data_IF_496613516985
#
_entry.id   IF_496613516985
#
_cell.length_a   1.000
_cell.length_b   1.000
_cell.length_c   1.000
_cell.angle_alpha   90.00
_cell.angle_beta   90.00
_cell.angle_gamma   90.00
#
_symmetry.space_group_name_H-M   'P 1'
#
loop_
_entity.id
_entity.type
_entity.pdbx_description
1 polymer ?
#
# COMPACT_ATOMS: atom_id res chain seq x y z
N UNK A 1 7.82 -5.99 -16.28
CA UNK A 1 7.26 -6.99 -15.43
C UNK A 1 6.63 -6.63 -14.37
N UNK A 2 5.47 -6.99 -13.85
CA UNK A 2 5.95 -6.91 -11.98
C UNK A 2 6.47 -8.00 -11.56
N UNK A 3 7.28 -8.32 -10.56
CA UNK A 3 8.08 -9.08 -9.90
C UNK A 3 7.87 -9.10 -8.68
N UNK A 4 7.27 -8.36 -7.94
CA UNK A 4 6.89 -8.38 -6.62
C UNK A 4 5.96 -7.61 -6.37
N UNK A 5 4.64 -7.97 -5.45
CA UNK A 5 4.02 -6.59 -5.06
C UNK A 5 3.10 -6.61 -3.91
N UNK A 6 3.59 -5.66 -2.93
CA UNK A 6 2.58 -5.84 -1.14
C UNK A 6 1.56 -5.15 -1.92
N UNK A 7 0.51 -5.94 -1.36
CA UNK A 7 -0.95 -5.58 -0.79
C UNK A 7 -0.75 -4.39 0.83
N UNK A 8 -0.53 -3.40 0.98
CA UNK A 8 -0.30 -3.07 1.94
C UNK A 8 -1.42 -2.24 3.24
N UNK A 9 -1.79 -3.02 3.96
CA UNK A 9 -3.21 -2.87 4.95
C UNK A 9 -3.78 -3.74 3.98
N UNK A 10 -3.46 -5.37 3.86
CA UNK A 10 -4.29 -6.38 3.14
C UNK A 10 -5.74 -7.10 4.09
N UNK A 11 -5.32 -6.84 5.50
CA UNK A 11 -6.40 -7.51 6.18
C UNK A 11 -6.16 -8.84 6.09
N UNK A 12 -7.63 -9.37 5.89
CA UNK A 12 -8.19 -10.98 5.31
C UNK A 12 -7.48 -10.99 4.31
N UNK A 13 -7.10 -10.71 3.15
CA UNK A 13 -6.58 -10.85 1.95
C UNK A 13 -7.53 -10.52 0.77
N UNK A 14 -8.34 -10.20 0.76
CA UNK A 14 -9.69 -10.34 -0.43
C UNK A 14 -9.20 -9.41 -1.39
N UNK A 15 -8.28 -8.19 -1.50
CA UNK A 15 -7.49 -7.61 -2.52
C UNK A 15 -6.78 -8.59 -3.38
N UNK A 16 -5.71 -9.14 -1.76
CA UNK A 16 -4.19 -9.38 -2.46
C UNK A 16 -4.99 -10.74 -3.61
N UNK A 17 -5.86 -11.46 -3.27
CA UNK A 17 -6.42 -12.75 -4.46
C UNK A 17 -6.37 -12.12 -5.79
N UNK A 18 -7.32 -10.81 -5.96
CA UNK A 18 -6.90 -10.15 -7.21
C UNK A 18 -5.83 -9.82 -7.42
N UNK A 19 -5.00 -9.06 -6.39
CA UNK A 19 -3.45 -8.89 -7.44
C UNK A 19 -2.64 -9.40 -7.54
N UNK A 20 -2.69 -10.92 -6.96
CA UNK A 20 -2.35 -12.06 -7.14
C UNK A 20 -2.53 -12.48 -8.91
N UNK A 21 -3.44 -11.68 -9.63
CA UNK A 21 -3.36 -12.59 -11.36
C UNK A 21 -2.30 -11.16 -11.74
N UNK A 22 -1.74 -10.48 -11.32
CA UNK A 22 -0.99 -9.58 -11.73
C UNK A 22 0.60 -10.30 -11.40
N UNK A 23 0.87 -11.08 -10.27
CA UNK A 23 2.44 -11.27 -10.20
C UNK A 23 2.19 -12.87 -9.68
N UNK A 24 3.19 -13.67 -9.68
CA UNK A 24 3.32 -14.89 -8.76
C UNK A 24 4.29 -14.63 -7.72
N UNK A 25 4.94 -13.24 -7.31
CA UNK A 25 5.03 -12.84 -5.76
C UNK A 25 4.55 -11.77 -5.52
N UNK A 26 3.28 -12.27 -4.61
CA UNK A 26 2.44 -11.59 -3.70
C UNK A 26 2.66 -11.60 -2.32
N UNK A 27 2.59 -10.48 -1.76
CA UNK A 27 2.67 -10.10 -0.39
C UNK A 27 1.64 -9.59 -0.08
N UNK A 28 1.06 -9.44 1.31
CA UNK A 28 -0.26 -8.45 2.47
C UNK A 28 0.81 -8.14 3.48
N UNK A 29 0.15 -7.26 3.76
CA UNK A 29 1.27 -7.00 4.88
C UNK A 29 0.14 -6.08 5.83
N UNK A 30 -0.22 -6.19 7.36
CA UNK A 30 -0.93 -5.40 8.38
C UNK A 30 -0.77 -5.43 9.62
N UNK A 31 -1.11 -4.29 10.59
CA UNK A 31 -0.92 -4.01 11.81
C UNK A 31 -1.25 -5.51 12.54
N UNK A 32 -2.44 -5.82 12.16
CA UNK A 32 -3.57 -6.80 13.13
C UNK A 32 -2.85 -8.32 12.79
N UNK A 33 -2.26 -8.74 14.27
CA UNK A 33 -1.99 -9.90 14.25
C UNK A 33 -2.75 -11.33 13.93
N UNK A 34 -2.86 -12.22 13.14
CA UNK A 34 -3.82 -13.63 12.67
C UNK A 34 -4.49 -13.47 11.36
N UNK A 35 -4.24 -12.69 10.71
CA UNK A 35 -4.65 -12.55 9.27
C UNK A 35 -4.03 -13.26 8.49
N UNK A 36 -2.68 -13.94 9.12
CA UNK A 36 -2.00 -15.01 8.48
C UNK A 36 -2.68 -15.83 7.60
N UNK A 37 -3.54 -16.86 8.32
CA UNK A 37 -4.33 -17.75 7.49
C UNK A 37 -5.47 -17.52 7.14
N UNK A 38 -6.31 -16.62 6.78
CA UNK A 38 -7.11 -15.42 6.18
C UNK A 38 -6.22 -15.47 4.90
N UNK A 39 -5.96 -14.61 4.94
CA UNK A 39 -4.65 -14.45 3.82
C UNK A 39 -4.44 -15.33 3.17
N UNK A 40 -3.78 -17.07 3.64
CA UNK A 40 -3.59 -18.02 2.95
C UNK A 40 -5.02 -18.61 2.64
N UNK A 41 -6.15 -18.21 3.00
CA UNK A 41 -7.28 -19.34 2.55
C UNK A 41 -7.96 -18.21 1.31
N UNK A 42 -7.30 -16.75 1.64
CA UNK A 42 -7.85 -16.04 0.11
C UNK A 42 -7.30 -16.14 -1.19
N UNK A 43 -5.54 -16.12 -0.49
CA UNK A 43 -4.57 -16.37 -1.60
C UNK A 43 -3.33 -17.33 -1.23
N UNK A 44 -3.40 -18.69 -1.96
CA UNK A 44 -2.80 -19.86 -1.23
C UNK A 44 -1.19 -19.16 -1.53
N UNK A 45 -0.94 -18.44 -2.65
CA UNK A 45 0.51 -18.14 -2.70
C UNK A 45 1.09 -17.00 -2.16
N UNK A 46 0.08 -15.99 -1.37
CA UNK A 46 0.39 -14.79 -0.77
C UNK A 46 0.88 -14.76 0.66
N UNK A 47 2.47 -14.62 0.89
CA UNK A 47 3.29 -14.21 2.04
C UNK A 47 2.76 -13.09 2.61
N UNK A 48 2.38 -13.51 4.43
CA UNK A 48 1.86 -12.43 5.35
C UNK A 48 3.33 -11.57 6.01
N UNK A 49 3.19 -10.68 6.28
CA UNK A 49 3.79 -9.21 6.90
C UNK A 49 3.46 -8.99 7.86
N UNK A 50 3.64 -9.11 9.00
CA UNK A 50 3.21 -7.99 9.98
C UNK A 50 3.62 -7.10 10.48
N UNK A 51 3.19 -6.10 10.69
CA UNK A 51 3.93 -4.56 10.16
C UNK A 51 3.83 -4.32 12.24
N UNK A 52 5.00 -4.02 13.04
CA UNK A 52 5.15 -3.96 14.10
C UNK A 52 6.08 -2.79 14.47
N UNK A 53 5.37 -1.71 14.91
CA UNK A 53 6.40 -0.35 15.08
C UNK A 53 6.16 0.47 14.60
N UNK A 54 5.38 0.32 13.30
CA UNK A 54 5.05 1.20 11.62
C UNK A 54 6.48 1.07 10.84
N UNK A 55 6.85 -0.49 11.32
CA UNK A 55 7.60 -1.26 10.16
C UNK A 55 7.25 -2.16 9.31
N UNK A 56 7.98 -2.41 8.00
CA UNK A 56 7.99 -3.41 7.80
C UNK A 56 8.59 -4.60 7.43
N UNK A 57 8.19 -5.63 7.83
CA UNK A 57 8.72 -7.06 7.46
C UNK A 57 9.72 -7.64 6.39
N UNK A 58 10.15 -6.49 5.82
CA UNK A 58 10.89 -6.85 4.14
C UNK A 58 12.13 -5.81 4.12
N UNK A 59 12.86 -6.33 3.20
CA UNK A 59 13.98 -6.02 2.92
C UNK A 59 14.29 -4.93 2.08
N UNK A 60 15.42 -3.56 2.02
CA UNK A 60 14.93 -2.97 1.11
C UNK A 60 14.58 -2.74 -0.32
N UNK A 61 14.40 -2.16 -0.77
CA UNK A 61 14.15 -2.22 -2.32
C UNK A 61 13.81 -3.56 -3.27
N UNK A 62 12.64 -3.46 -2.37
CA UNK A 62 12.04 -5.53 -2.51
C UNK A 62 10.76 -5.55 -3.50
N UNK A 63 10.48 -4.28 -3.60
CA UNK A 63 8.87 -4.40 -4.14
C UNK A 63 9.10 -3.61 -5.49
N UNK A 64 8.24 -3.95 -6.76
CA UNK A 64 8.19 -3.24 -7.77
C UNK A 64 6.88 -2.44 -7.45
N UNK A 65 6.20 -3.00 -6.68
CA UNK A 65 4.41 -2.11 -6.52
C UNK A 65 4.51 -2.54 -4.85
N UNK A 66 3.94 -1.37 -4.51
CA UNK A 66 3.59 -1.54 -3.02
C UNK A 66 1.73 -0.76 -3.67
N UNK A 67 0.55 -1.49 -3.61
CA UNK A 67 -0.67 -1.28 -3.46
C UNK A 67 -1.18 -1.29 -1.96
N UNK A 68 -2.08 0.15 -2.22
CA UNK A 68 -2.74 0.51 -0.60
C UNK A 68 -4.19 1.02 -0.95
N UNK A 69 -4.93 0.37 -0.32
CA UNK A 69 -6.90 0.58 -0.69
C UNK A 69 -7.30 0.79 1.03
N UNK A 70 -7.65 2.00 0.98
CA UNK A 70 -8.62 2.61 2.10
C UNK A 70 -8.00 1.90 3.74
N UNK A 71 -6.58 2.41 3.49
CA UNK A 71 -5.71 2.26 4.85
C UNK A 71 -4.94 3.70 5.02
N UNK A 72 -4.72 4.87 4.61
CA UNK A 72 -4.07 6.04 5.28
C UNK A 72 -5.18 6.86 6.01
N UNK A 73 -6.16 6.32 5.68
CA UNK A 73 -7.20 7.09 6.04
C UNK A 73 -7.74 6.67 8.21
N UNK A 74 -6.66 5.52 8.51
CA UNK A 74 -6.68 4.75 9.76
C UNK A 74 -5.65 5.49 10.62
N UNK A 75 -4.68 6.37 9.87
CA UNK A 75 -3.46 7.16 10.52
C UNK A 75 -3.68 8.25 10.92
N UNK A 76 -2.84 8.76 11.86
CA UNK A 76 -2.11 9.83 11.99
C UNK A 76 -1.17 10.36 11.71
N UNK A 77 -0.74 11.88 11.39
CA UNK A 77 -0.10 12.52 10.56
C UNK A 77 1.39 11.81 10.36
N UNK A 78 1.72 11.36 11.93
CA UNK A 78 2.57 10.86 12.42
C UNK A 78 2.61 9.55 11.91
N UNK A 79 1.79 8.53 11.61
CA UNK A 79 1.90 7.02 11.69
C UNK A 79 2.08 7.53 9.57
N UNK A 80 1.36 8.61 9.29
CA UNK A 80 1.43 8.33 7.46
C UNK A 80 2.75 9.02 7.06
N UNK A 81 3.47 9.17 7.89
CA UNK A 81 5.15 10.05 7.95
C UNK A 81 6.14 8.80 7.69
N UNK A 82 5.92 7.99 8.83
CA UNK A 82 6.91 6.79 9.39
C UNK A 82 6.04 5.79 8.80
N UNK A 83 5.26 5.78 8.28
CA UNK A 83 4.51 4.51 7.16
C UNK A 83 5.14 5.26 5.88
N UNK A 84 5.17 6.00 5.35
CA UNK A 84 5.43 6.68 4.17
C UNK A 84 6.91 6.21 3.94
N UNK A 85 7.67 6.64 4.91
CA UNK A 85 9.43 6.38 4.74
C UNK A 85 9.64 4.73 4.60
N UNK A 86 9.10 3.44 5.37
CA UNK A 86 8.93 2.70 5.35
C UNK A 86 8.28 2.04 3.91
N UNK A 87 7.20 2.52 3.24
CA UNK A 87 6.95 2.08 1.85
C UNK A 87 8.12 2.58 1.03
N UNK A 88 8.63 4.07 0.92
CA UNK A 88 10.04 4.07 0.72
C UNK A 88 11.16 3.27 0.33
N UNK A 89 11.02 2.77 1.55
CA UNK A 89 12.42 1.95 1.99
C UNK A 89 12.36 0.54 1.09
N UNK A 90 10.79 -0.08 0.85
CA UNK A 90 10.96 -1.37 0.37
C UNK A 90 10.72 -1.49 -0.60
N UNK A 91 10.47 -0.23 -1.55
CA UNK A 91 10.19 -0.03 -3.05
C UNK A 91 11.78 0.12 -3.55
N UNK A 92 11.57 -0.63 -4.23
CA UNK A 92 12.86 -0.71 -5.53
C UNK A 92 13.02 0.42 -6.54
N UNK A 93 14.57 1.26 -6.67
CA UNK A 93 14.39 2.29 -7.41
C UNK A 93 13.34 2.37 -8.52
N UNK A 94 12.72 3.06 -8.82
CA UNK A 94 12.30 3.76 -10.14
C UNK A 94 10.32 2.77 -9.45
N UNK A 95 10.22 1.94 -8.67
CA UNK A 95 8.92 0.99 -7.95
C UNK A 95 8.14 2.40 -7.97
N UNK A 96 6.58 1.92 -7.59
CA UNK A 96 5.67 2.40 -7.87
C UNK A 96 4.81 2.21 -6.64
N UNK A 97 4.05 3.49 -6.37
CA UNK A 97 3.36 3.26 -4.84
C UNK A 97 1.86 3.48 -5.70
N UNK A 98 1.12 2.87 -5.16
CA UNK A 98 -0.48 3.00 -5.73
C UNK A 98 -1.72 2.87 -4.85
N UNK A 99 -2.15 4.11 -4.69
CA UNK A 99 -3.00 4.24 -3.72
C UNK A 99 -4.69 4.59 -4.32
N UNK A 100 -5.30 3.58 -3.33
CA UNK A 100 -6.65 3.91 -3.45
C UNK A 100 -7.64 4.57 -2.27
N UNK A 101 -8.38 5.44 -2.62
CA UNK A 101 -8.48 6.25 -1.23
C UNK A 101 -9.55 6.88 -1.63
N UNK A 102 -10.80 7.18 -0.72
CA UNK A 102 -11.76 8.22 -0.76
C UNK A 102 -11.66 9.76 0.14
N UNK A 103 -10.96 10.20 -0.87
CA UNK A 103 -10.08 11.60 0.00
C UNK A 103 -11.62 12.79 0.82
N UNK A 104 -12.53 12.44 -0.25
CA UNK A 104 -13.93 13.34 0.24
C UNK A 104 -14.33 12.94 1.92
N UNK A 105 -13.78 12.25 2.65
CA UNK A 105 -14.39 11.53 3.76
C UNK A 105 -13.03 12.09 4.92
N UNK A 106 -11.85 12.70 4.18
CA UNK A 106 -10.80 13.03 5.12
C UNK A 106 -10.82 14.54 5.85
N UNK A 107 -10.93 14.76 7.00
CA UNK A 107 -10.32 16.12 7.43
C UNK A 107 -9.38 16.93 7.04
N UNK A 108 -8.61 16.42 5.94
CA UNK A 108 -7.19 16.38 5.54
C UNK A 108 -6.95 16.62 3.93
N UNK A 109 -7.91 16.49 2.88
CA UNK A 109 -8.54 16.16 1.81
C UNK A 109 -6.63 15.43 0.90
N UNK A 110 -6.68 15.73 -0.03
CA UNK A 110 -5.58 15.65 -0.79
C UNK A 110 -3.84 15.84 -0.29
N UNK A 111 -4.10 16.88 1.04
CA UNK A 111 -2.95 17.31 1.80
C UNK A 111 -2.54 16.61 2.40
N UNK A 112 -2.81 15.59 2.84
CA UNK A 112 -2.37 14.30 3.68
C UNK A 112 -1.35 13.52 2.85
N UNK A 113 -1.14 13.97 1.33
CA UNK A 113 -0.18 12.74 1.23
C UNK A 113 0.84 13.86 0.63
N UNK A 114 0.81 15.07 0.94
CA UNK A 114 2.20 15.89 0.75
C UNK A 114 3.12 16.27 1.78
N UNK A 115 2.51 15.52 2.92
CA UNK A 115 3.37 15.56 4.00
C UNK A 115 3.83 14.09 4.22
N UNK A 116 3.59 13.22 2.80
CA UNK A 116 4.56 11.44 2.77
C UNK A 116 5.93 11.94 2.30
N UNK A 117 6.92 11.38 2.84
CA UNK A 117 8.30 12.07 2.61
C UNK A 117 8.95 11.19 1.47
N UNK A 118 7.71 10.97 0.04
CA UNK A 118 7.65 10.04 -1.13
C UNK A 118 8.51 11.22 -2.51
N UNK A 119 9.01 11.81 -1.92
CA UNK A 119 10.32 12.34 -2.66
C UNK A 119 11.02 11.38 -3.93
N UNK A 120 11.40 11.69 -5.50
CA UNK A 120 11.61 10.47 -6.23
C UNK A 120 10.85 8.87 -6.14
N UNK A 121 9.38 8.95 -5.60
CA UNK A 121 8.57 8.00 -6.06
C UNK A 121 7.46 7.85 -7.09
N UNK A 122 7.18 6.86 -7.66
CA UNK A 122 6.16 7.39 -9.01
C UNK A 122 5.11 6.80 -8.08
N UNK A 123 4.33 8.25 -7.55
CA UNK A 123 3.08 7.78 -6.90
C UNK A 123 1.74 7.92 -7.71
N UNK A 124 0.71 7.22 -7.74
CA UNK A 124 -0.31 6.85 -8.42
C UNK A 124 -1.40 7.02 -7.45
N UNK A 125 -2.56 7.96 -7.65
CA UNK A 125 -3.87 8.33 -6.61
C UNK A 125 -4.85 8.06 -7.57
N UNK A 126 -6.10 6.82 -6.51
CA UNK A 126 -6.70 6.48 -7.64
C UNK A 126 -8.05 7.19 -6.86
N UNK A 127 -8.96 8.39 -7.30
CA UNK A 127 -9.49 9.17 -6.36
C UNK A 127 -11.55 8.27 -6.69
N UNK A 128 -12.36 8.03 -5.92
CA UNK A 128 -13.63 7.18 -5.85
C UNK A 128 -14.26 8.19 -6.36
N UNK A 129 -14.69 8.94 -6.90
CA UNK A 129 -15.37 9.99 -6.91
C UNK A 129 -16.98 9.49 -7.16
N UNK A 130 -18.47 10.41 -7.42
CA UNK A 130 -19.47 9.83 -6.73
C UNK A 130 -20.25 9.06 -8.69
N UNK A 131 -19.11 9.90 -9.62
CA UNK A 131 -19.71 9.34 -11.31
C UNK A 131 -18.62 8.91 -11.44
N UNK A 132 -17.13 9.17 -11.16
CA UNK A 132 -15.90 8.85 -11.90
C UNK A 132 -14.85 8.38 -11.19
N UNK A 133 -13.76 7.81 -11.88
CA UNK A 133 -12.30 7.93 -11.10
C UNK A 133 -11.23 8.57 -11.34
N UNK A 134 -10.70 9.66 -10.73
CA UNK A 134 -9.43 10.41 -10.99
C UNK A 134 -8.25 9.81 -10.73
N UNK A 135 -7.26 9.87 -11.56
CA UNK A 135 -5.93 9.44 -11.48
C UNK A 135 -5.01 10.26 -11.29
N UNK A 136 -4.08 10.71 -10.28
CA UNK A 136 -3.40 11.76 -10.31
C UNK A 136 -1.95 10.94 -9.98
N UNK A 137 -1.28 11.43 -10.99
CA UNK A 137 -0.06 11.09 -11.04
C UNK A 137 1.00 11.79 -10.56
N UNK A 138 1.92 11.57 -9.37
CA UNK A 138 3.29 12.57 -9.13
C UNK A 138 4.07 11.82 -9.29
N UNK A 139 4.92 12.54 -9.82
CA UNK A 139 6.29 12.66 -10.25
C UNK A 139 6.86 13.52 -9.39
N UNK A 140 7.34 13.62 -8.09
CA UNK A 140 8.21 13.85 -7.04
C UNK A 140 9.96 14.22 -6.55
#
# INVERSE_FOLDING_TARGET
PVERLLDFGCNTGRLTGFLSDFTDEIYGADIDEGYEKKLAESCSKAKFGLIKNNKLPFSDEFFDIVFSCKVFQHFSEKVVVEMGLEIKRVLKIGGKLIIYEGLRKLPYGKDRFDIMPLKKINIIIIEENRDHYELITFKK
#
